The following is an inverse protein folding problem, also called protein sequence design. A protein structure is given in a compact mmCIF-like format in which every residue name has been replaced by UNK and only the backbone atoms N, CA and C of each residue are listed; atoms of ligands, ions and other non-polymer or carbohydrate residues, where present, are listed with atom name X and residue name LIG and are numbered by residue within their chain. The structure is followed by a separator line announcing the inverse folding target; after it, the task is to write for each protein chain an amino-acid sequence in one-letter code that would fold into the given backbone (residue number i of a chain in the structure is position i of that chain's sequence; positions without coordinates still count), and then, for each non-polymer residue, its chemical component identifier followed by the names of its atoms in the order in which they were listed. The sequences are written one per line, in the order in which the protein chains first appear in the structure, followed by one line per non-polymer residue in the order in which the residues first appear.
data_IF_123102993235
#
_entry.id   IF_123102993235
#
_cell.length_a   1.000
_cell.length_b   1.000
_cell.length_c   1.000
_cell.angle_alpha   90.00
_cell.angle_beta   90.00
_cell.angle_gamma   90.00
#
_symmetry.space_group_name_H-M   'P 1'
#
loop_
_entity.id
_entity.type
_entity.pdbx_description
1 polymer ?
#
# COMPACT_ATOMS: atom_id res chain seq x y z
N UNK A 1 32.62 25.07 -70.54
CA UNK A 1 31.15 24.47 -69.52
C UNK A 1 31.15 24.82 -68.07
N UNK A 2 30.75 26.16 -67.93
CA UNK A 2 30.80 26.85 -66.47
C UNK A 2 29.38 26.00 -65.86
N UNK A 3 29.24 24.91 -64.84
CA UNK A 3 28.15 24.64 -64.47
C UNK A 3 27.95 25.51 -63.16
N UNK A 4 27.28 26.61 -62.56
CA UNK A 4 26.87 27.24 -61.80
C UNK A 4 26.74 25.88 -60.28
N UNK A 5 26.99 25.86 -59.70
CA UNK A 5 26.91 25.20 -58.42
C UNK A 5 26.24 26.51 -57.56
N UNK A 6 24.74 26.46 -57.50
CA UNK A 6 23.79 27.11 -56.98
C UNK A 6 24.14 26.72 -55.22
N UNK A 7 24.23 27.41 -54.39
CA UNK A 7 24.78 27.01 -52.84
C UNK A 7 22.86 27.17 -52.59
N UNK A 8 22.26 26.38 -51.98
CA UNK A 8 21.30 26.39 -51.22
C UNK A 8 22.04 26.27 -50.38
N UNK A 9 21.51 27.98 -49.36
CA UNK A 9 22.20 28.60 -47.87
C UNK A 9 20.91 27.25 -47.33
N UNK A 10 21.29 26.99 -45.92
CA UNK A 10 19.89 26.56 -45.08
C UNK A 10 20.08 27.93 -44.02
N UNK A 11 18.94 28.94 -44.32
CA UNK A 11 18.97 29.97 -43.73
C UNK A 11 17.66 29.44 -42.91
N UNK A 12 17.96 29.71 -41.73
CA UNK A 12 16.38 30.01 -40.71
C UNK A 12 16.13 28.75 -39.75
N UNK A 13 17.18 28.47 -38.75
CA UNK A 13 16.88 27.84 -37.12
C UNK A 13 15.45 28.17 -36.67
N UNK A 14 14.63 27.32 -37.62
CA UNK A 14 13.05 27.48 -37.04
C UNK A 14 13.48 26.32 -35.60
N UNK A 15 13.36 26.98 -34.68
CA UNK A 15 13.12 26.53 -33.35
C UNK A 15 12.14 26.11 -32.82
N UNK A 16 11.49 24.98 -33.45
CA UNK A 16 10.56 24.34 -33.78
C UNK A 16 10.45 23.77 -31.96
N UNK A 17 9.76 24.50 -31.59
CA UNK A 17 9.35 24.97 -30.27
C UNK A 17 7.83 22.86 -30.27
N UNK A 18 8.43 22.16 -30.01
CA UNK A 18 7.48 21.12 -29.63
C UNK A 18 6.07 21.42 -29.40
N UNK A 19 4.88 21.14 -29.52
CA UNK A 19 3.35 21.89 -28.69
C UNK A 19 3.36 20.83 -27.58
N UNK A 20 2.49 21.88 -26.54
CA UNK A 20 2.70 21.10 -25.16
C UNK A 20 2.09 19.89 -25.51
N UNK A 21 0.62 19.58 -26.51
CA UNK A 21 -0.10 18.20 -27.19
C UNK A 21 1.24 17.00 -27.28
N UNK A 22 1.84 17.62 -28.08
CA UNK A 22 3.52 16.38 -28.84
C UNK A 22 4.21 16.15 -27.09
N UNK A 23 4.50 17.23 -26.65
CA UNK A 23 5.12 17.12 -25.03
C UNK A 23 4.20 15.95 -24.28
N UNK A 24 3.13 16.14 -24.09
CA UNK A 24 2.50 15.68 -23.38
C UNK A 24 2.22 14.04 -23.62
N UNK A 25 2.29 14.01 -25.07
CA UNK A 25 2.14 12.47 -25.56
C UNK A 25 3.42 11.57 -25.76
N UNK A 26 4.62 12.45 -25.68
CA UNK A 26 6.05 11.93 -25.72
C UNK A 26 5.93 11.54 -24.35
N UNK A 27 5.47 12.40 -23.71
CA UNK A 27 5.70 12.34 -21.79
C UNK A 27 4.90 10.70 -21.58
N UNK A 28 3.31 10.71 -22.50
CA UNK A 28 3.21 9.35 -21.78
C UNK A 28 2.88 8.40 -22.78
N UNK A 29 4.18 8.52 -23.75
CA UNK A 29 4.66 7.56 -23.96
C UNK A 29 5.96 6.71 -23.20
N UNK A 30 6.96 7.71 -23.07
CA UNK A 30 7.98 7.56 -21.69
C UNK A 30 7.55 6.56 -20.59
N UNK A 31 6.23 7.67 -20.01
CA UNK A 31 5.34 7.08 -18.88
C UNK A 31 5.09 5.20 -19.40
N UNK A 32 4.47 5.00 -20.37
CA UNK A 32 4.24 3.50 -21.15
C UNK A 32 5.28 2.65 -20.48
N UNK A 33 6.40 3.34 -21.78
CA UNK A 33 7.71 2.33 -21.89
C UNK A 33 8.52 1.71 -20.50
N UNK A 34 8.29 2.90 -19.73
CA UNK A 34 8.87 3.00 -18.14
C UNK A 34 8.34 1.55 -17.30
N UNK A 35 6.93 2.07 -17.72
CA UNK A 35 6.17 1.11 -17.00
C UNK A 35 5.74 -0.55 -17.39
N UNK A 36 6.18 -1.02 -19.16
CA UNK A 36 6.26 -1.85 -19.71
C UNK A 36 7.35 -2.63 -19.61
N UNK A 37 8.37 -1.35 -19.10
CA UNK A 37 9.90 -2.33 -18.35
C UNK A 37 10.13 -2.78 -16.92
N UNK A 38 9.40 -2.06 -16.66
CA UNK A 38 8.76 -2.33 -14.96
C UNK A 38 8.06 -3.48 -14.85
N UNK A 39 7.53 -3.72 -15.75
CA UNK A 39 6.19 -4.80 -15.49
C UNK A 39 7.14 -6.19 -15.96
N UNK A 40 8.27 -5.98 -16.84
CA UNK A 40 9.08 -7.15 -17.69
C UNK A 40 9.67 -7.48 -16.22
N UNK A 41 10.16 -7.27 -14.89
CA UNK A 41 11.02 -7.00 -14.34
C UNK A 41 10.21 -7.79 -12.91
N UNK A 42 8.82 -7.60 -12.71
CA UNK A 42 7.90 -7.27 -11.74
C UNK A 42 6.93 -8.89 -12.01
N UNK A 43 6.71 -8.96 -13.06
CA UNK A 43 5.96 -9.78 -13.63
C UNK A 43 5.83 -11.44 -12.90
N UNK A 44 6.88 -12.04 -12.58
CA UNK A 44 7.02 -12.83 -12.14
C UNK A 44 6.84 -12.76 -10.41
N UNK A 45 6.52 -11.40 -9.90
CA UNK A 45 6.11 -11.44 -8.70
C UNK A 45 4.37 -11.79 -8.20
N UNK A 46 3.87 -12.04 -9.46
CA UNK A 46 2.23 -11.97 -9.63
C UNK A 46 2.03 -13.62 -10.20
N UNK A 47 1.11 -13.81 -9.59
CA UNK A 47 0.78 -15.62 -10.60
C UNK A 47 0.25 -15.29 -11.87
N UNK A 48 0.43 -15.89 -13.01
CA UNK A 48 0.55 -16.59 -14.00
C UNK A 48 -0.91 -16.06 -14.37
N UNK A 49 -1.74 -16.39 -14.17
CA UNK A 49 -3.17 -16.12 -14.27
C UNK A 49 -3.71 -15.30 -14.14
N UNK A 50 -3.08 -14.03 -13.09
CA UNK A 50 -3.45 -12.56 -13.03
C UNK A 50 -2.84 -11.84 -13.28
N UNK A 51 -1.67 -12.30 -14.63
CA UNK A 51 -0.70 -11.04 -15.12
C UNK A 51 -1.05 -10.01 -15.78
N UNK A 52 -2.16 -10.17 -16.79
CA UNK A 52 -2.87 -8.93 -16.90
C UNK A 52 -3.35 -7.88 -16.15
N UNK A 53 -4.12 -8.90 -15.32
CA UNK A 53 -4.88 -7.90 -14.08
C UNK A 53 -3.95 -7.16 -13.04
N UNK A 54 -2.36 -7.69 -13.12
CA UNK A 54 -1.20 -7.14 -12.06
C UNK A 54 -0.86 -6.23 -13.37
N UNK A 55 -0.48 -6.27 -14.31
CA UNK A 55 -0.16 -5.58 -15.46
C UNK A 55 -1.10 -4.03 -14.67
N UNK A 56 -2.10 -4.07 -15.40
CA UNK A 56 -3.65 -3.61 -15.48
C UNK A 56 -3.69 -2.26 -13.77
N UNK A 57 -3.67 -2.96 -13.10
CA UNK A 57 -3.64 -2.65 -11.30
C UNK A 57 -1.96 -1.82 -11.62
N UNK A 58 -0.64 -1.76 -11.62
CA UNK A 58 0.21 -1.29 -11.87
C UNK A 58 0.17 -0.16 -12.79
N UNK A 59 -0.36 -0.12 -13.87
CA UNK A 59 -0.42 0.56 -14.66
C UNK A 59 -1.59 2.23 -13.97
N UNK A 60 -2.53 1.70 -13.56
CA UNK A 60 -3.53 2.37 -12.45
C UNK A 60 -2.86 3.13 -11.31
N UNK A 61 -2.13 2.22 -10.75
CA UNK A 61 -1.20 2.44 -9.98
C UNK A 61 -0.50 4.16 -10.13
N UNK A 62 0.34 4.03 -11.05
CA UNK A 62 1.05 4.99 -11.60
C UNK A 62 0.32 5.69 -11.91
N UNK A 63 -0.91 5.63 -12.71
CA UNK A 63 -1.64 6.71 -13.38
C UNK A 63 -2.55 7.53 -12.98
N UNK A 64 -2.78 6.80 -11.49
CA UNK A 64 -3.92 7.36 -10.64
C UNK A 64 -4.25 8.63 -10.39
N UNK A 65 -5.08 9.49 -10.35
CA UNK A 65 -5.12 10.82 -10.29
C UNK A 65 -5.52 11.38 -8.53
N UNK A 66 -5.73 10.80 -7.88
CA UNK A 66 -5.48 11.14 -6.40
C UNK A 66 -5.27 9.49 -5.31
N UNK A 67 -5.16 9.77 -4.19
CA UNK A 67 -5.12 8.25 -3.34
C UNK A 67 -5.52 7.89 -3.36
N UNK A 68 -7.07 8.09 -3.75
CA UNK A 68 -8.17 6.80 -3.29
C UNK A 68 -8.16 5.71 -4.63
N UNK A 69 -7.67 6.11 -5.65
CA UNK A 69 -7.82 5.53 -6.94
C UNK A 69 -6.44 4.87 -6.80
N UNK A 70 -5.24 5.22 -6.14
CA UNK A 70 -4.28 4.56 -6.06
C UNK A 70 -4.17 3.46 -5.03
N UNK A 71 -4.83 3.85 -3.56
CA UNK A 71 -5.10 2.38 -2.89
C UNK A 71 -6.02 1.25 -3.60
N UNK A 72 -7.02 1.75 -4.39
CA UNK A 72 -7.62 0.82 -4.99
C UNK A 72 -7.09 0.09 -6.02
N UNK A 73 -6.02 0.52 -7.22
CA UNK A 73 -4.89 -0.11 -7.65
C UNK A 73 -4.50 -1.10 -6.79
N UNK A 74 -3.76 -0.88 -6.04
CA UNK A 74 -2.75 -1.16 -4.78
C UNK A 74 -3.70 -2.67 -4.52
N UNK A 75 -4.40 -2.93 -3.74
CA UNK A 75 -5.80 -3.40 -3.32
C UNK A 75 -5.47 -4.66 -4.70
N UNK A 76 -5.85 -3.90 -6.09
CA UNK A 76 -5.71 -5.39 -6.92
C UNK A 76 -5.06 -5.83 -6.83
N UNK A 77 -4.21 -5.24 -6.91
CA UNK A 77 -2.93 -5.87 -7.00
C UNK A 77 -2.12 -6.90 -5.94
N UNK A 78 -2.43 -6.48 -4.86
CA UNK A 78 -2.55 -7.48 -3.59
C UNK A 78 -3.12 -8.85 -3.65
N UNK A 79 -4.07 -9.03 -4.46
CA UNK A 79 -4.73 -9.87 -4.87
C UNK A 79 -4.41 -10.73 -5.69
N UNK A 80 -3.56 -10.23 -6.58
CA UNK A 80 -2.85 -11.28 -7.80
C UNK A 80 -1.56 -11.30 -7.49
N UNK A 81 -0.23 -10.99 -6.63
CA UNK A 81 0.42 -10.92 -6.12
C UNK A 81 0.59 -13.23 -5.89
N UNK A 82 1.88 -13.42 -6.10
CA UNK A 82 1.93 -15.23 -5.83
C UNK A 82 2.09 -15.01 -4.24
N UNK A 83 1.60 -16.02 -3.51
CA UNK A 83 2.07 -16.23 -2.07
C UNK A 83 3.37 -15.67 -1.35
N UNK A 84 4.38 -16.74 -1.82
CA UNK A 84 5.50 -16.43 -1.65
C UNK A 84 6.31 -15.24 -1.80
N UNK A 85 5.55 -14.56 -2.76
CA UNK A 85 6.14 -12.92 -3.01
C UNK A 85 5.96 -12.01 -2.41
N UNK A 86 4.67 -12.02 -1.62
CA UNK A 86 3.67 -11.05 -1.01
C UNK A 86 4.63 -9.90 -0.15
N UNK A 87 5.66 -10.75 0.28
CA UNK A 87 6.88 -9.35 1.02
C UNK A 87 7.41 -8.52 0.09
N UNK A 88 6.91 -8.41 -1.13
CA UNK A 88 7.50 -7.15 -2.09
C UNK A 88 6.21 -6.08 -2.45
N UNK A 89 5.19 -6.45 -1.96
CA UNK A 89 3.96 -5.74 -1.83
C UNK A 89 4.20 -4.98 -0.32
N UNK A 90 4.09 -3.58 -0.36
CA UNK A 90 4.22 -2.89 0.88
C UNK A 90 3.21 -1.64 1.07
N UNK A 91 2.67 -1.31 1.63
CA UNK A 91 1.90 0.04 1.78
C UNK A 91 2.86 0.82 3.36
N UNK A 92 3.87 1.40 3.25
CA UNK A 92 5.08 1.90 3.75
C UNK A 92 4.04 3.54 4.82
N UNK A 93 3.57 3.39 5.91
CA UNK A 93 3.98 4.71 7.05
C UNK A 93 5.26 5.38 7.25
N UNK A 94 5.13 6.79 7.55
CA UNK A 94 6.38 6.63 8.23
C UNK A 94 5.90 8.35 9.42
N UNK A 95 6.58 8.20 10.20
CA UNK A 95 6.28 8.97 10.99
C UNK A 95 6.56 10.37 10.51
N UNK A 96 7.23 10.53 9.76
CA UNK A 96 7.58 11.51 8.70
C UNK A 96 6.60 12.10 7.93
N UNK A 97 5.02 11.72 7.93
CA UNK A 97 4.11 11.50 7.25
C UNK A 97 4.47 10.95 5.86
N UNK A 98 5.50 10.32 5.18
CA UNK A 98 5.62 10.08 4.29
C UNK A 98 4.93 8.74 3.89
N UNK A 99 4.18 8.60 2.89
CA UNK A 99 3.06 7.78 2.70
C UNK A 99 3.27 7.13 1.29
N UNK A 100 3.34 5.62 1.06
CA UNK A 100 3.72 5.15 -0.69
C UNK A 100 3.23 4.00 -0.67
N UNK A 101 2.84 3.78 -1.89
CA UNK A 101 2.57 2.46 -2.26
C UNK A 101 4.27 1.30 -2.83
N UNK A 102 4.85 0.62 -2.63
CA UNK A 102 6.01 -0.01 -2.90
C UNK A 102 5.56 -1.34 -3.69
N UNK A 103 6.69 -1.69 -4.69
CA UNK A 103 6.37 -3.39 -5.31
C UNK A 103 7.90 -3.67 -5.82
N UNK A 104 8.24 -4.30 -5.01
CA UNK A 104 9.72 -4.91 -5.08
C UNK A 104 10.82 -3.71 -4.65
N UNK A 105 11.47 -2.80 -5.63
CA UNK A 105 12.21 -1.68 -5.11
C UNK A 105 11.66 -0.02 -5.60
N UNK A 106 10.35 -0.58 -6.71
CA UNK A 106 9.74 0.90 -7.13
C UNK A 106 9.06 1.75 -5.49
N UNK A 107 8.68 2.68 -5.45
CA UNK A 107 7.95 3.64 -4.66
C UNK A 107 6.97 4.21 -5.63
N UNK A 108 5.83 4.35 -5.13
CA UNK A 108 4.63 5.10 -5.67
C UNK A 108 4.10 6.30 -4.39
N UNK A 109 5.00 7.23 -4.41
CA UNK A 109 4.62 8.26 -3.38
C UNK A 109 3.04 8.15 -3.50
N UNK A 110 2.56 8.51 -2.42
CA UNK A 110 0.73 8.87 -2.25
C UNK A 110 0.36 10.29 -2.94
N UNK A 111 -0.68 10.40 -3.41
CA UNK A 111 -1.14 11.61 -4.83
C UNK A 111 -2.20 12.39 -3.74
N UNK A 112 -2.17 13.26 -3.97
CA UNK A 112 -2.99 14.72 -3.44
C UNK A 112 -3.08 14.81 -1.51
N UNK A 113 -3.89 15.06 -1.19
CA UNK A 113 -4.02 15.25 0.36
C UNK A 113 -3.96 13.90 0.89
N UNK A 114 -2.92 13.62 1.64
CA UNK A 114 -2.58 12.35 1.73
C UNK A 114 -3.77 12.15 3.12
N UNK A 115 -3.77 13.22 4.63
CA UNK A 115 -4.27 13.44 5.31
C UNK A 115 -5.49 13.40 5.12
N UNK A 116 -6.30 14.44 4.25
CA UNK A 116 -7.65 14.54 3.83
C UNK A 116 -7.95 13.03 3.41
N UNK A 117 -7.64 12.18 2.23
CA UNK A 117 -7.66 10.82 2.23
C UNK A 117 -7.77 9.53 3.54
N UNK A 118 -6.73 10.10 4.07
CA UNK A 118 -6.77 9.11 5.11
C UNK A 118 -7.95 8.96 6.07
N UNK A 119 -8.27 10.24 6.94
CA UNK A 119 -9.52 10.56 7.54
C UNK A 119 -10.78 10.42 6.97
N UNK A 120 -11.20 10.43 5.49
CA UNK A 120 -12.44 10.60 4.46
C UNK A 120 -12.69 9.11 3.50
N UNK A 121 -11.82 8.14 3.74
CA UNK A 121 -11.69 7.17 3.22
C UNK A 121 -12.74 6.22 3.52
N UNK A 122 -13.98 5.97 2.56
CA UNK A 122 -14.44 4.81 2.34
C UNK A 122 -13.74 4.11 2.83
N UNK A 123 -13.87 2.50 3.55
CA UNK A 123 -13.61 1.49 3.84
C UNK A 123 -13.40 0.70 2.10
N UNK A 124 -12.08 -0.26 2.40
CA UNK A 124 -12.27 -1.12 1.67
C UNK A 124 -13.19 -2.33 1.55
N UNK A 125 -13.05 -3.33 0.63
CA UNK A 125 -13.63 -4.78 0.57
C UNK A 125 -12.98 -5.15 1.90
N UNK A 126 -13.43 -6.12 2.94
CA UNK A 126 -13.17 -6.94 3.74
C UNK A 126 -11.82 -7.58 3.09
N UNK A 127 -11.75 -8.33 2.24
CA UNK A 127 -10.77 -9.00 1.87
C UNK A 127 -9.36 -8.34 1.19
N UNK A 128 -9.64 -7.06 0.81
CA UNK A 128 -8.89 -6.08 0.40
C UNK A 128 -7.97 -5.24 1.86
N UNK A 129 -9.18 -5.11 2.69
CA UNK A 129 -8.60 -4.59 3.98
C UNK A 129 -7.71 -5.78 4.58
N UNK A 130 -8.03 -6.56 4.53
CA UNK A 130 -6.98 -8.31 5.86
C UNK A 130 -6.00 -8.25 4.55
N UNK A 131 -5.56 -8.24 3.10
CA UNK A 131 -4.28 -8.28 1.77
C UNK A 131 -4.05 -7.02 2.31
N UNK A 132 -4.48 -5.67 2.70
CA UNK A 132 -3.54 -4.32 2.70
C UNK A 132 -2.95 -4.36 4.00
N UNK A 133 -3.30 -4.90 4.94
CA UNK A 133 -3.30 -4.91 6.61
C UNK A 133 -2.00 -5.93 6.45
N UNK A 134 -2.04 -7.09 5.97
CA UNK A 134 -0.66 -7.89 5.46
C UNK A 134 0.66 -7.27 4.91
N UNK A 135 0.48 -6.19 4.10
CA UNK A 135 1.42 -5.09 3.51
C UNK A 135 2.01 -4.26 4.27
N UNK A 136 0.88 -3.79 5.10
CA UNK A 136 0.81 -2.50 6.20
C UNK A 136 2.90 -2.47 6.40
N UNK A 137 3.40 -1.17 6.55
CA UNK A 137 4.60 -1.05 7.35
C UNK A 137 4.35 0.04 8.23
N UNK A 138 5.14 0.12 9.06
CA UNK A 138 5.32 1.45 10.11
C UNK A 138 7.20 1.78 9.82
N UNK A 139 7.34 2.82 9.88
CA UNK A 139 9.00 2.59 9.71
C UNK A 139 9.49 1.72 9.29
N UNK A 140 9.48 1.26 7.96
CA UNK A 140 10.06 -0.79 7.62
C UNK A 140 9.66 -1.76 8.19
N UNK A 141 9.23 -1.20 9.35
CA UNK A 141 8.54 -2.70 10.12
C UNK A 141 7.15 -2.97 9.90
N UNK A 142 7.36 -4.55 9.83
CA UNK A 142 5.79 -5.27 9.59
C UNK A 142 4.86 -4.76 10.73
N UNK A 143 3.85 -4.62 10.42
CA UNK A 143 2.59 -4.09 11.45
C UNK A 143 2.39 -4.85 12.28
N UNK A 144 2.18 -6.41 11.65
CA UNK A 144 1.35 -7.43 12.38
C UNK A 144 2.52 -8.58 12.45
N UNK A 145 3.90 -8.17 12.60
CA UNK A 145 4.81 -9.16 13.24
C UNK A 145 6.25 -8.45 14.06
N UNK A 146 6.44 -7.03 13.51
CA UNK A 146 7.33 -6.55 14.16
C UNK A 146 6.99 -5.47 15.19
N UNK A 147 5.55 -5.01 15.89
CA UNK A 147 4.98 -3.86 16.56
C UNK A 147 5.69 -3.36 17.61
N UNK A 148 6.64 -4.32 18.28
CA UNK A 148 7.63 -3.76 19.48
C UNK A 148 8.35 -2.63 18.82
N UNK A 149 8.94 -2.84 17.40
CA UNK A 149 10.44 -2.10 16.83
C UNK A 149 9.40 -0.70 16.71
N UNK A 150 8.37 -0.60 16.61
CA UNK A 150 8.01 1.36 16.62
C UNK A 150 6.77 1.62 18.19
N UNK A 151 7.18 0.84 18.95
CA UNK A 151 6.86 0.91 20.21
C UNK A 151 5.29 0.46 20.86
N UNK A 152 4.60 -0.29 20.03
CA UNK A 152 3.34 -0.65 20.24
C UNK A 152 3.50 -2.18 20.89
N UNK A 153 3.35 -2.50 21.88
CA UNK A 153 3.69 -3.57 22.78
C UNK A 153 2.38 -4.81 22.69
N UNK A 154 2.40 -5.23 20.91
CA UNK A 154 1.16 -6.00 21.03
C UNK A 154 1.53 -7.55 21.45
N UNK A 155 2.58 -8.16 21.13
CA UNK A 155 3.47 -9.26 22.01
C UNK A 155 2.67 -9.21 23.55
N UNK A 156 2.57 -8.27 24.59
CA UNK A 156 2.59 -8.19 25.68
C UNK A 156 0.80 -8.54 25.74
N UNK A 157 0.25 -7.65 25.18
CA UNK A 157 -1.34 -7.56 25.22
C UNK A 157 -1.86 -8.72 24.80
N UNK A 158 -1.25 -9.31 24.29
CA UNK A 158 -1.87 -11.10 23.30
C UNK A 158 -1.83 -12.00 24.37
N UNK A 159 -0.31 -11.72 25.27
CA UNK A 159 -0.15 -13.06 26.73
C UNK A 159 -1.60 -12.66 27.69
N UNK A 160 -1.65 -10.89 27.61
CA UNK A 160 -2.54 -10.69 28.95
C UNK A 160 -4.10 -9.81 28.27
N UNK A 161 -4.57 -10.42 27.71
CA UNK A 161 -5.48 -9.52 26.77
C UNK A 161 -6.64 -8.83 27.62
N UNK A 162 -6.69 -9.58 28.94
CA UNK A 162 -8.01 -9.01 29.89
C UNK A 162 -7.32 -8.09 30.82
N UNK A 163 -6.31 -7.64 30.71
CA UNK A 163 -5.34 -6.56 31.38
C UNK A 163 -5.68 -5.32 31.14
N UNK A 164 -6.02 -4.78 32.07
CA UNK A 164 -7.21 -3.09 31.59
C UNK A 164 -5.66 -2.09 31.74
N UNK A 165 -4.48 -2.87 31.88
CA UNK A 165 -3.23 -1.68 32.52
C UNK A 165 -2.75 -2.12 30.75
N UNK A 166 -2.36 -3.18 30.75
CA UNK A 166 -1.64 -3.21 29.12
C UNK A 166 -2.74 -2.75 27.99
N UNK A 167 -3.98 -3.10 27.99
CA UNK A 167 -4.98 -2.32 27.20
C UNK A 167 -4.46 -0.45 27.47
N UNK A 168 -4.88 -0.24 28.23
CA UNK A 168 -4.67 1.22 28.67
C UNK A 168 -3.25 1.67 27.98
N UNK A 169 -2.43 1.00 28.34
CA UNK A 169 -0.75 1.23 27.54
C UNK A 169 -0.60 1.02 26.19
N UNK A 170 -1.45 0.04 25.12
CA UNK A 170 -1.38 -0.55 23.86
C UNK A 170 -2.07 1.12 23.48
N UNK A 171 -3.49 1.08 23.87
CA UNK A 171 -4.14 2.67 23.26
C UNK A 171 -2.94 3.85 23.48
N UNK A 172 -2.64 4.10 24.65
CA UNK A 172 -1.75 4.98 25.24
C UNK A 172 -0.36 5.27 23.65
N UNK A 173 0.05 4.07 23.10
CA UNK A 173 1.19 3.81 22.13
C UNK A 173 0.31 4.25 20.89
N UNK A 174 -0.68 3.36 20.58
CA UNK A 174 -1.21 3.52 19.28
C UNK A 174 -1.11 4.70 18.66
N UNK A 175 -1.72 6.07 19.95
CA UNK A 175 -2.34 7.29 19.80
C UNK A 175 -0.54 8.00 19.97
N UNK A 176 0.39 7.51 20.16
CA UNK A 176 1.42 7.76 19.15
C UNK A 176 1.96 7.72 17.99
N UNK A 177 1.28 6.91 16.78
CA UNK A 177 1.63 6.24 15.74
C UNK A 177 0.36 6.75 14.80
N UNK A 178 -0.30 7.97 14.58
CA UNK A 178 -1.82 8.24 14.24
C UNK A 178 -1.65 7.96 12.98
N UNK A 179 -0.52 7.89 11.92
CA UNK A 179 -0.54 6.84 10.69
C UNK A 179 -1.09 6.03 10.17
N UNK A 180 -0.69 4.98 11.52
CA UNK A 180 -1.14 3.64 11.82
C UNK A 180 -2.84 3.56 11.88
N UNK A 181 -3.27 4.44 12.96
CA UNK A 181 -4.74 4.42 13.41
C UNK A 181 -5.33 5.03 11.84
N UNK A 182 -4.80 6.03 11.44
CA UNK A 182 -5.61 6.44 10.10
C UNK A 182 -5.79 5.16 9.15
N UNK A 183 -4.32 4.86 9.06
CA UNK A 183 -4.51 3.61 8.20
C UNK A 183 -5.40 2.59 8.20
N UNK A 184 -5.86 2.14 9.59
CA UNK A 184 -6.89 1.31 9.66
C UNK A 184 -8.01 1.80 9.49
N UNK A 185 -8.33 3.08 9.76
CA UNK A 185 -9.75 3.46 9.34
C UNK A 185 -9.78 3.57 7.88
N UNK A 186 -8.67 3.58 6.97
CA UNK A 186 -8.80 3.72 5.41
C UNK A 186 -9.38 1.44 5.56
N UNK A 187 -8.93 0.93 5.92
CA UNK A 187 -9.29 -0.54 6.00
C UNK A 187 -10.29 -0.69 7.08
N UNK A 188 -10.85 0.15 7.45
CA UNK A 188 -12.53 0.19 8.21
C UNK A 188 -12.36 -0.85 9.38
N UNK A 189 -10.87 -1.00 9.58
CA UNK A 189 -10.98 -1.83 10.53
C UNK A 189 -11.25 -1.37 12.47
N UNK A 190 -11.39 0.22 12.06
CA UNK A 190 -11.93 0.64 13.67
C UNK A 190 -13.24 0.73 13.52
N UNK A 191 -14.22 0.18 12.47
CA UNK A 191 -15.59 -0.02 12.61
C UNK A 191 -16.34 -0.77 14.05
N UNK A 192 -14.86 -1.76 14.25
CA UNK A 192 -15.45 -2.94 15.36
C UNK A 192 -16.01 -2.40 16.52
N UNK A 193 -16.79 -1.09 16.40
CA UNK A 193 -17.71 -0.48 17.89
C UNK A 193 -18.54 -1.34 18.19
N UNK A 194 -18.69 -2.00 19.56
CA UNK A 194 -19.30 -2.93 19.81
C UNK A 194 -19.33 -4.93 19.02
N UNK A 195 -18.28 -4.75 17.60
CA UNK A 195 -18.41 -6.03 16.69
C UNK A 195 -17.29 -7.18 17.40
N UNK A 196 -17.46 -7.63 18.61
CA UNK A 196 -16.14 -8.82 18.68
C UNK A 196 -15.92 -9.71 17.35
N UNK A 197 -16.98 -9.89 16.67
CA UNK A 197 -17.02 -10.83 15.16
C UNK A 197 -16.03 -10.12 14.85
N UNK A 198 -15.87 -9.24 14.02
CA UNK A 198 -15.08 -8.22 13.06
C UNK A 198 -13.88 -8.63 13.33
N UNK A 199 -13.15 -8.47 14.55
CA UNK A 199 -11.81 -8.80 15.09
C UNK A 199 -11.32 -9.96 14.95
N UNK A 200 -12.37 -11.21 15.54
CA UNK A 200 -11.87 -12.69 15.12
C UNK A 200 -11.96 -12.91 13.26
N UNK A 201 -13.12 -12.80 12.78
CA UNK A 201 -12.79 -12.54 11.54
C UNK A 201 -11.65 -12.01 10.33
N UNK A 202 -11.01 -10.88 10.87
CA UNK A 202 -9.75 -10.28 10.66
C UNK A 202 -8.56 -11.33 10.37
N UNK A 203 -8.49 -11.61 12.28
CA UNK A 203 -7.88 -12.41 12.68
C UNK A 203 -7.67 -13.46 12.01
N UNK A 204 -8.86 -14.16 11.96
CA UNK A 204 -9.11 -15.80 11.22
C UNK A 204 -7.89 -15.49 9.81
N UNK A 205 -8.81 -14.66 9.58
CA UNK A 205 -8.45 -14.27 7.69
C UNK A 205 -6.89 -14.16 7.43
N UNK A 206 -6.50 -13.13 8.32
CA UNK A 206 -4.75 -12.81 7.83
C UNK A 206 -4.50 -14.13 8.12
N UNK A 207 -4.44 -15.12 9.44
CA UNK A 207 -3.92 -16.36 9.87
C UNK A 207 -3.73 -17.40 8.81
N UNK A 208 -5.05 -17.71 8.04
CA UNK A 208 -4.76 -18.16 6.96
C UNK A 208 -4.30 -17.91 5.47
N UNK A 209 -4.54 -16.42 5.42
CA UNK A 209 -3.68 -15.90 4.36
C UNK A 209 -1.81 -16.23 4.81
N UNK A 210 -1.60 -15.58 5.71
CA UNK A 210 0.00 -15.75 5.90
C UNK A 210 0.18 -17.47 6.36
N UNK A 211 -0.49 -18.32 6.54
CA UNK A 211 -0.26 -19.82 6.32
C UNK A 211 -0.06 -20.27 4.72
N UNK A 212 -0.91 -19.57 4.07
CA UNK A 212 -1.11 -19.96 2.45
C UNK A 212 0.83 -19.45 1.77
N UNK A 213 0.80 -18.25 2.47
CA UNK A 213 1.88 -17.59 2.20
C UNK A 213 3.29 -18.27 2.44
N UNK A 214 4.07 -18.79 3.57
CA UNK A 214 4.85 -18.75 4.29
C UNK A 214 5.01 -19.90 4.46
N UNK A 215 3.71 -21.04 5.20
CA UNK A 215 3.67 -22.06 5.76
C UNK A 215 4.64 -21.83 7.01
N UNK A 216 3.93 -21.26 7.97
CA UNK A 216 4.92 -20.78 9.01
C UNK A 216 3.93 -20.52 10.22
N UNK A 217 3.81 -21.53 10.80
CA UNK A 217 2.42 -21.47 11.98
C UNK A 217 2.95 -21.09 13.18
N UNK A 218 4.05 -20.32 13.53
CA UNK A 218 4.55 -19.68 14.35
C UNK A 218 3.97 -18.31 14.08
N UNK A 219 4.52 -17.72 12.98
CA UNK A 219 4.17 -16.22 12.59
C UNK A 219 2.79 -15.69 12.37
N UNK A 220 2.27 -16.89 11.55
CA UNK A 220 0.81 -17.10 11.63
C UNK A 220 -0.21 -16.68 12.34
N UNK A 221 0.32 -17.41 13.24
CA UNK A 221 -0.22 -17.84 15.55
C UNK A 221 0.24 -16.32 15.92
N UNK A 222 0.65 -15.47 15.75
CA UNK A 222 1.62 -14.60 16.19
C UNK A 222 0.59 -13.30 15.11
N UNK A 223 0.66 -13.26 13.52
CA UNK A 223 -0.17 -12.34 13.33
C UNK A 223 -1.48 -12.24 13.29
N UNK A 224 -2.23 -13.58 13.66
CA UNK A 224 -3.77 -13.39 14.48
C UNK A 224 -3.92 -13.02 15.30
N UNK A 225 -3.19 -12.90 16.59
CA UNK A 225 -3.04 -12.33 17.84
C UNK A 225 -2.88 -10.27 17.53
N UNK A 226 -2.01 -10.22 17.14
CA UNK A 226 -1.76 -9.25 16.53
C UNK A 226 -2.84 -8.39 15.61
N UNK A 227 -3.43 -8.73 14.83
CA UNK A 227 -4.28 -8.63 14.07
C UNK A 227 -5.91 -8.49 14.85
N UNK A 228 -6.01 -9.18 15.85
CA UNK A 228 -7.52 -8.99 16.60
C UNK A 228 -6.90 -7.96 17.91
N UNK A 229 -5.62 -7.46 18.32
CA UNK A 229 -5.57 -6.67 18.84
C UNK A 229 -5.46 -5.27 18.33
N UNK A 230 -5.13 -5.10 17.00
CA UNK A 230 -5.36 -4.10 16.40
C UNK A 230 -6.41 -3.39 16.10
N UNK A 231 -7.71 -4.02 15.72
CA UNK A 231 -8.78 -4.10 15.51
C UNK A 231 -9.06 -3.73 17.06
N UNK A 232 -9.27 -4.31 17.98
CA UNK A 232 -9.76 -3.64 19.49
C UNK A 232 -9.17 -2.80 19.37
N UNK A 233 -7.88 -2.52 19.61
CA UNK A 233 -7.13 -0.84 19.61
C UNK A 233 -7.69 0.02 18.71
N UNK A 234 -7.81 -0.31 17.83
CA UNK A 234 -8.62 1.29 16.72
C UNK A 234 -9.98 1.56 16.77
N UNK A 235 -10.88 0.34 17.39
CA UNK A 235 -12.44 0.69 17.96
C UNK A 235 -12.29 1.35 19.15
N UNK A 236 -11.78 0.75 20.25
CA UNK A 236 -11.71 1.73 21.40
C UNK A 236 -11.15 3.02 21.22
N UNK A 237 -10.02 3.68 19.99
CA UNK A 237 -9.90 4.57 20.24
C UNK A 237 -10.75 5.48 19.74
N UNK A 238 -11.37 5.07 18.43
CA UNK A 238 -12.41 5.79 17.89
C UNK A 238 -13.87 5.98 18.78
N UNK A 239 -14.25 4.89 19.65
CA UNK A 239 -15.37 5.10 20.68
C UNK A 239 -15.12 6.46 21.45
N UNK A 240 -13.22 6.80 22.05
CA UNK A 240 -13.45 8.12 22.94
C UNK A 240 -13.29 9.10 22.25
N UNK A 241 -13.34 9.24 20.83
CA UNK A 241 -13.41 10.60 20.03
C UNK A 241 -14.52 10.59 19.73
#
# INVERSE_FOLDING_TARGET
MTISISSILPTGTSSRTLSAATIQRCASVLHADELNSFWGRVKDYFLGTHNEDAKRAIFRLATAENARQQCSAFAQLAACIEPTQSHLLRWNLSADDAIDFQIGDRRFPMKGDVAEFMQQAAPLSFDDSCRLLMALKLNDHDVLSESEQFGLPLNVLARHPDDPAYSSVCISAAMGVPALLDALHVLGLDSAVNDSQLALDVASTVQRMVLAHRHDTYLANRCYLHAHQLVNIAAAIRDRG
#
